data_IF_095155806790
#
_entry.id   IF_095155806790
#
_cell.length_a   1.000
_cell.length_b   1.000
_cell.length_c   1.000
_cell.angle_alpha   90.00
_cell.angle_beta   90.00
_cell.angle_gamma   90.00
#
_symmetry.space_group_name_H-M   'P 1'
#
loop_
_entity.id
_entity.type
_entity.pdbx_description
1 polymer ?
#
# COMPACT_ATOMS: atom_id res chain seq x y z
N UNK A 1 -12.59 3.21 -15.14
CA UNK A 1 -11.42 2.64 -14.87
C UNK A 1 -11.12 2.70 -13.24
N UNK A 2 -11.19 1.43 -12.45
CA UNK A 2 -10.84 1.40 -11.40
C UNK A 2 -9.62 1.40 -11.13
N UNK A 3 -9.10 2.58 -10.22
CA UNK A 3 -7.69 2.43 -9.65
C UNK A 3 -7.38 2.48 -8.60
N UNK A 4 -6.33 1.47 -8.40
CA UNK A 4 -6.20 1.15 -6.91
C UNK A 4 -4.88 1.86 -6.34
N UNK A 5 -5.07 2.67 -5.15
CA UNK A 5 -4.52 2.79 -4.57
C UNK A 5 -2.89 1.50 -3.82
N UNK A 6 -1.66 1.45 -3.77
CA UNK A 6 -1.14 0.44 -3.07
C UNK A 6 -0.41 1.08 -1.95
N UNK A 7 -0.54 1.35 -0.69
CA UNK A 7 0.75 1.69 0.20
C UNK A 7 1.21 1.52 0.23
N UNK A 8 2.65 1.70 0.15
CA UNK A 8 3.95 1.17 0.22
C UNK A 8 4.76 1.92 1.62
N UNK A 9 4.67 1.12 2.54
CA UNK A 9 5.62 1.20 4.03
C UNK A 9 7.30 1.61 3.73
N UNK A 10 7.41 2.40 4.64
CA UNK A 10 9.00 2.96 4.72
C UNK A 10 10.18 2.30 3.68
N UNK A 11 10.35 0.98 4.68
CA UNK A 11 10.86 -0.08 3.95
C UNK A 11 10.92 -0.71 2.44
N UNK A 12 9.84 -0.85 2.04
CA UNK A 12 9.00 -1.45 0.99
C UNK A 12 9.67 -0.08 -0.10
N UNK A 13 9.52 1.01 0.23
CA UNK A 13 10.28 2.34 -0.55
C UNK A 13 11.79 2.34 -0.72
N UNK A 14 12.32 2.06 -0.05
CA UNK A 14 13.36 2.36 0.11
C UNK A 14 14.00 1.01 -0.46
N UNK A 15 13.56 -0.44 -0.82
CA UNK A 15 13.51 -1.33 -1.45
C UNK A 15 13.10 -0.94 -2.93
N UNK A 16 11.98 -0.51 -3.31
CA UNK A 16 11.68 -0.20 -4.16
C UNK A 16 12.62 0.43 -5.37
N UNK A 17 12.84 1.83 -4.62
CA UNK A 17 14.21 2.88 -4.87
C UNK A 17 15.11 2.14 -5.43
N UNK A 18 16.01 1.73 -4.35
CA UNK A 18 17.25 0.49 -4.69
C UNK A 18 17.14 -0.15 -6.18
N UNK A 19 15.88 -0.86 -6.13
CA UNK A 19 15.80 -1.87 -7.23
C UNK A 19 15.89 -0.80 -8.66
N UNK A 20 15.09 0.22 -8.61
CA UNK A 20 14.84 1.02 -10.07
C UNK A 20 16.29 1.42 -10.02
N UNK A 21 17.07 1.92 -8.85
CA UNK A 21 18.68 2.35 -9.42
C UNK A 21 19.48 1.42 -9.74
N UNK A 22 19.39 0.48 -9.50
CA UNK A 22 20.42 -0.73 -9.56
C UNK A 22 19.77 -1.29 -10.97
N UNK A 23 18.89 -1.20 -11.57
CA UNK A 23 17.96 -1.38 -12.63
C UNK A 23 17.72 -3.38 -12.55
N UNK A 24 17.76 -3.77 -11.12
CA UNK A 24 18.02 -5.31 -10.59
C UNK A 24 16.63 -5.92 -11.09
N UNK A 25 16.39 -6.67 -12.07
CA UNK A 25 15.47 -7.40 -12.75
C UNK A 25 14.70 -8.33 -11.72
N UNK A 26 16.15 -8.92 -11.14
CA UNK A 26 15.45 -10.39 -10.26
C UNK A 26 15.22 -9.87 -9.41
N UNK A 27 15.65 -8.81 -8.69
CA UNK A 27 15.17 -8.22 -7.30
C UNK A 27 13.83 -7.60 -7.45
N UNK A 28 13.47 -7.25 -9.04
CA UNK A 28 12.11 -6.71 -9.42
C UNK A 28 10.76 -7.68 -9.48
N UNK A 29 11.19 -8.47 -9.89
CA UNK A 29 10.44 -9.53 -9.90
C UNK A 29 10.29 -10.23 -8.25
N UNK A 30 11.28 -10.41 -7.61
CA UNK A 30 11.43 -10.83 -6.01
C UNK A 30 10.17 -10.34 -5.74
N UNK A 31 9.91 -8.23 -5.59
CA UNK A 31 9.70 -7.09 -5.11
C UNK A 31 7.89 -7.81 -5.60
N UNK A 32 7.84 -7.96 -7.08
CA UNK A 32 6.80 -8.01 -7.18
C UNK A 32 5.74 -9.14 -7.08
N UNK A 33 6.33 -10.11 -6.58
CA UNK A 33 5.74 -11.21 -6.29
C UNK A 33 5.46 -11.45 -4.68
N UNK A 34 6.27 -10.91 -4.04
CA UNK A 34 6.12 -10.77 -2.43
C UNK A 34 5.80 -9.56 -2.21
N UNK A 35 5.95 -8.53 -2.44
CA UNK A 35 5.16 -6.78 -2.00
C UNK A 35 3.78 -6.99 -2.94
N UNK A 36 4.03 -6.68 -4.03
CA UNK A 36 3.08 -5.68 -5.09
C UNK A 36 1.54 -7.03 -5.35
N UNK A 37 1.54 -8.29 -5.48
CA UNK A 37 0.78 -9.02 -6.02
C UNK A 37 -0.15 -9.50 -4.80
N UNK A 38 0.39 -9.95 -3.46
CA UNK A 38 -0.14 -9.77 -2.23
C UNK A 38 -1.55 -8.56 -1.71
N UNK A 39 -1.08 -7.60 -1.98
CA UNK A 39 -1.69 -6.43 -1.96
C UNK A 39 -2.88 -6.12 -2.72
N UNK A 40 -2.40 -6.03 -4.06
CA UNK A 40 -3.19 -6.21 -4.85
C UNK A 40 -4.28 -7.33 -4.68
N UNK A 41 -4.00 -8.50 -4.46
CA UNK A 41 -5.20 -9.45 -4.00
C UNK A 41 -6.15 -9.58 -2.93
N UNK A 42 -5.35 -8.49 -1.93
CA UNK A 42 -6.28 -7.94 -0.83
C UNK A 42 -7.01 -7.22 -1.27
N UNK A 43 -6.56 -5.96 -2.01
CA UNK A 43 -7.66 -4.97 -2.69
C UNK A 43 -9.00 -5.34 -3.63
N UNK A 44 -8.60 -6.41 -3.85
CA UNK A 44 -9.64 -7.11 -4.92
C UNK A 44 -10.70 -8.17 -3.82
N UNK A 45 -10.60 -8.08 -2.71
CA UNK A 45 -11.32 -9.03 -1.88
C UNK A 45 -12.81 -7.66 -1.22
N UNK A 46 -13.82 -8.53 -1.59
CA UNK A 46 -14.97 -7.77 -0.72
C UNK A 46 -14.92 -7.24 0.35
N UNK A 47 -14.98 -5.68 0.52
CA UNK A 47 -14.90 -4.86 1.68
C UNK A 47 -13.69 -4.77 2.45
N UNK A 48 -12.64 -4.59 1.34
CA UNK A 48 -11.12 -4.55 1.43
C UNK A 48 -11.12 -3.04 1.73
N UNK A 49 -10.44 -2.09 2.20
CA UNK A 49 -9.99 -0.80 3.07
C UNK A 49 -9.47 0.15 2.36
N UNK A 50 -9.01 0.06 1.02
CA UNK A 50 -8.34 0.56 0.02
C UNK A 50 -8.74 1.38 -0.56
N UNK A 51 -7.88 3.02 -0.16
CA UNK A 51 -8.43 4.17 -0.77
C UNK A 51 -8.89 3.80 -2.23
N UNK A 52 -9.96 4.65 -2.13
CA UNK A 52 -10.52 4.94 -3.82
C UNK A 52 -9.62 6.55 -4.07
N UNK A 53 -9.14 6.00 -5.39
CA UNK A 53 -8.42 7.25 -5.64
C UNK A 53 -8.70 8.71 -5.39
N UNK A 54 -9.66 8.58 -6.30
CA UNK A 54 -10.82 9.99 -6.66
C UNK A 54 -11.14 10.05 -4.71
N UNK A 55 -10.97 9.66 -4.08
CA UNK A 55 -11.40 10.03 -2.82
C UNK A 55 -10.07 10.89 -1.65
N UNK A 56 -10.40 12.60 -2.13
CA UNK A 56 -8.80 12.48 -0.86
C UNK A 56 -9.12 12.41 0.43
N UNK A 57 -7.96 11.90 0.95
CA UNK A 57 -7.81 11.44 2.12
C UNK A 57 -8.63 12.03 3.67
N UNK A 58 -9.08 13.28 3.76
CA UNK A 58 -9.60 14.32 3.64
C UNK A 58 -11.40 14.17 4.33
N UNK A 59 -11.36 13.06 3.13
CA UNK A 59 -12.99 12.71 3.13
C UNK A 59 -13.35 10.95 3.39
N UNK A 60 -12.50 10.62 4.84
CA UNK A 60 -12.94 9.41 5.36
C UNK A 60 -14.43 9.21 5.58
N UNK A 61 -15.31 8.57 5.22
CA UNK A 61 -16.58 7.89 5.80
C UNK A 61 -16.48 7.40 6.77
N UNK A 62 -15.70 7.35 7.27
CA UNK A 62 -15.38 6.82 9.10
C UNK A 62 -14.69 7.90 9.73
N UNK A 63 -15.26 8.35 10.77
CA UNK A 63 -14.38 9.26 11.94
C UNK A 63 -12.88 8.57 12.14
N UNK A 64 -12.21 9.02 12.69
CA UNK A 64 -10.58 8.81 12.56
C UNK A 64 -10.58 8.04 13.78
N UNK A 65 -11.64 7.82 14.94
CA UNK A 65 -11.52 7.50 15.99
C UNK A 65 -11.55 5.61 15.93
N UNK A 66 -11.93 5.13 15.27
CA UNK A 66 -12.10 3.52 14.47
C UNK A 66 -10.68 3.28 14.15
N UNK A 67 -10.29 4.10 13.43
CA UNK A 67 -8.67 3.33 12.66
C UNK A 67 -8.34 2.80 13.86
N UNK A 68 -7.66 1.63 14.19
CA UNK A 68 -6.51 1.17 15.05
C UNK A 68 -6.03 1.69 15.76
N UNK A 69 -6.08 2.33 16.74
CA UNK A 69 -5.11 3.59 18.25
C UNK A 69 -3.71 3.28 17.35
N UNK A 70 -3.41 3.78 16.61
CA UNK A 70 -1.49 3.51 17.06
C UNK A 70 -1.37 3.85 18.62
N UNK A 71 -0.56 3.02 18.77
CA UNK A 71 -0.15 3.42 20.23
C UNK A 71 0.37 4.09 20.60
N UNK A 72 -0.48 4.90 21.80
CA UNK A 72 0.44 5.87 22.65
C UNK A 72 2.09 5.11 22.86
N UNK A 73 3.39 6.07 22.27
CA UNK A 73 4.76 5.76 22.27
C UNK A 73 4.65 6.66 23.68
N UNK A 74 4.50 6.61 24.62
CA UNK A 74 4.81 7.15 25.54
C UNK A 74 6.05 6.20 26.38
#
# INVERSE_FOLDING_TARGET
MRTWGLSFGEKERLELERIIMDRDQEAALAFLQKVVYPKVKESEKPGSCFHEISKPVEKLDRPVSVHKKLGDFR
#
